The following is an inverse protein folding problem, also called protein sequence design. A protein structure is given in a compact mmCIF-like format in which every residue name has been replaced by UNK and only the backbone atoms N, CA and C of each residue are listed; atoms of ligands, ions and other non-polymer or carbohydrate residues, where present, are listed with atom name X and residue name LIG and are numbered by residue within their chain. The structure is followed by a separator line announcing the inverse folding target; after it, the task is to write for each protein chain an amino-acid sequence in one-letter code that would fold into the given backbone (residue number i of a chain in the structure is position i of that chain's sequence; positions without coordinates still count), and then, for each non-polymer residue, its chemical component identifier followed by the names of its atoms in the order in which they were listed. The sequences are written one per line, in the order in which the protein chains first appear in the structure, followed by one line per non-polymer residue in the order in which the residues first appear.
data_IF_010372988535
#
_entry.id   IF_010372988535
#
_cell.length_a   1.000
_cell.length_b   1.000
_cell.length_c   1.000
_cell.angle_alpha   90.00
_cell.angle_beta   90.00
_cell.angle_gamma   90.00
#
_symmetry.space_group_name_H-M   'P 1'
#
loop_
_entity.id
_entity.type
_entity.pdbx_description
1 polymer ?
#
# COMPACT_ATOMS: atom_id res chain seq x y z
N UNK A 1 8.88 -25.89 7.42
CA UNK A 1 8.95 -24.56 6.26
C UNK A 1 8.79 -24.73 4.66
N UNK A 2 8.17 -25.81 4.66
CA UNK A 2 8.15 -25.78 3.26
C UNK A 2 7.20 -24.84 1.87
N UNK A 3 6.88 -23.72 2.53
CA UNK A 3 5.93 -23.29 1.88
C UNK A 3 6.15 -21.80 2.02
N UNK A 4 6.80 -21.28 2.52
CA UNK A 4 7.79 -20.03 3.22
C UNK A 4 8.64 -19.78 1.42
N UNK A 5 7.92 -18.58 0.91
CA UNK A 5 8.17 -18.36 -0.40
C UNK A 5 9.38 -17.14 -0.12
N UNK A 6 10.05 -16.84 0.97
CA UNK A 6 11.23 -15.54 1.43
C UNK A 6 10.12 -14.47 2.36
N UNK A 7 11.17 -13.40 2.45
CA UNK A 7 10.55 -12.51 3.79
C UNK A 7 9.91 -11.73 2.64
N UNK A 8 9.07 -10.51 3.12
CA UNK A 8 8.55 -9.54 2.99
C UNK A 8 8.43 -8.27 3.35
N UNK A 9 8.18 -7.11 2.73
CA UNK A 9 8.57 -5.93 3.66
C UNK A 9 7.01 -5.34 3.37
N UNK A 10 6.46 -4.36 4.26
CA UNK A 10 5.25 -3.44 3.95
C UNK A 10 6.02 -1.97 3.92
N UNK A 11 5.80 -2.03 2.89
CA UNK A 11 6.42 -0.71 2.03
C UNK A 11 6.03 0.82 3.31
N UNK A 12 4.72 1.00 3.78
CA UNK A 12 4.09 2.09 4.31
C UNK A 12 5.36 2.25 5.30
N UNK A 13 5.81 1.56 5.57
CA UNK A 13 6.97 1.69 6.76
C UNK A 13 8.09 2.61 6.53
N UNK A 14 8.44 2.64 4.81
CA UNK A 14 9.31 3.26 4.39
C UNK A 14 9.01 4.51 3.41
N UNK A 15 7.46 4.30 3.09
CA UNK A 15 6.97 5.52 2.04
C UNK A 15 7.93 7.28 2.94
N UNK A 16 7.85 7.86 1.44
CA UNK A 16 8.37 8.94 2.02
C UNK A 16 8.28 9.50 1.05
N UNK A 17 8.30 11.12 0.61
CA UNK A 17 8.26 12.19 -0.48
C UNK A 17 9.70 12.57 -1.30
N UNK A 18 10.81 11.69 -0.48
CA UNK A 18 12.16 11.66 -0.94
C UNK A 18 12.53 10.55 -2.03
N UNK A 19 13.38 10.74 -2.74
CA UNK A 19 13.90 9.66 -3.36
C UNK A 19 14.79 8.49 -2.52
N UNK A 20 14.74 7.10 -2.75
CA UNK A 20 14.07 6.43 -3.32
C UNK A 20 12.60 6.25 -2.77
N UNK A 21 12.07 6.51 -1.88
CA UNK A 21 11.10 6.41 -1.38
C UNK A 21 9.72 6.89 -1.37
N UNK A 22 9.39 7.65 -2.56
CA UNK A 22 8.47 8.09 -3.33
C UNK A 22 7.50 7.63 -4.82
N UNK A 23 8.80 6.50 -5.05
CA UNK A 23 8.32 5.98 -6.16
C UNK A 23 8.37 4.46 -6.68
N UNK A 24 7.36 3.81 -6.62
CA UNK A 24 7.06 2.17 -6.60
C UNK A 24 8.62 1.50 -7.78
N UNK A 25 8.98 1.63 -8.34
CA UNK A 25 10.44 1.64 -9.20
C UNK A 25 11.69 1.61 -8.27
N UNK A 26 11.46 2.74 -7.67
CA UNK A 26 12.77 3.04 -6.99
C UNK A 26 13.14 2.48 -5.71
N UNK A 27 11.62 2.42 -5.00
CA UNK A 27 11.87 1.48 -3.51
C UNK A 27 11.88 0.08 -3.76
N UNK A 28 11.33 -0.28 -4.93
CA UNK A 28 11.57 -1.92 -5.36
C UNK A 28 13.07 -2.34 -5.47
N UNK A 29 13.50 -1.22 -6.08
CA UNK A 29 15.03 -1.50 -6.71
C UNK A 29 15.66 -1.33 -5.43
N UNK A 30 15.60 -0.73 -4.14
CA UNK A 30 16.02 -0.24 -3.00
C UNK A 30 15.48 -1.84 -2.27
N UNK A 31 14.39 -2.23 -2.09
CA UNK A 31 13.73 -3.58 -1.67
C UNK A 31 14.69 -4.81 -2.05
N UNK A 32 14.70 -4.54 -3.11
CA UNK A 32 15.28 -5.92 -4.06
C UNK A 32 17.24 -6.07 -2.88
N UNK A 33 18.11 -4.99 -3.74
CA UNK A 33 19.10 -5.04 -2.75
C UNK A 33 18.96 -5.24 -0.96
N UNK A 34 18.16 -5.07 -0.38
CA UNK A 34 18.39 -5.35 0.48
C UNK A 34 17.91 -7.05 0.94
N UNK A 35 17.50 -7.80 0.06
CA UNK A 35 17.53 -9.36 -0.67
C UNK A 35 15.62 -9.72 0.33
N UNK A 36 14.76 -8.60 -0.01
CA UNK A 36 13.39 -8.97 0.33
C UNK A 36 13.13 -9.59 -0.54
N UNK A 37 12.12 -10.84 -0.92
CA UNK A 37 11.37 -11.26 -2.85
C UNK A 37 10.33 -10.85 -2.28
N UNK A 38 9.68 -10.27 -1.85
CA UNK A 38 8.17 -9.45 -1.71
C UNK A 38 7.95 -8.06 -1.01
N UNK A 39 6.63 -7.43 -1.65
CA UNK A 39 6.10 -6.47 -0.73
C UNK A 39 4.65 -6.20 -0.64
N UNK A 40 4.65 -5.64 0.27
CA UNK A 40 3.17 -5.77 0.80
C UNK A 40 3.00 -4.26 0.48
N UNK A 41 1.93 -3.67 -0.78
CA UNK A 41 1.61 -2.59 -0.60
C UNK A 41 0.20 -1.49 -0.10
N UNK A 42 1.00 -0.60 0.29
CA UNK A 42 -0.36 0.20 0.59
C UNK A 42 -1.27 0.66 0.09
N UNK A 43 -2.54 0.19 -0.22
CA UNK A 43 -3.99 0.08 -1.03
C UNK A 43 -4.38 1.90 -0.61
N UNK A 44 -3.78 3.01 0.49
CA UNK A 44 -4.27 4.19 0.38
C UNK A 44 -2.94 5.16 0.06
N UNK A 45 -1.96 4.49 -0.52
CA UNK A 45 -0.86 5.94 -0.84
C UNK A 45 -0.60 5.41 -2.57
N UNK A 46 -1.41 6.42 -2.72
CA UNK A 46 -1.16 6.38 -4.04
C UNK A 46 0.08 6.81 -4.86
N UNK A 47 1.19 7.46 -4.14
CA UNK A 47 2.42 7.53 -4.74
C UNK A 47 2.93 6.72 -4.59
N UNK A 48 2.46 4.86 -4.51
CA UNK A 48 2.97 4.04 -4.51
C UNK A 48 1.75 2.58 -5.56
N UNK A 49 0.66 2.91 -4.95
CA UNK A 49 -0.45 2.24 -5.52
C UNK A 49 -1.52 2.58 -5.45
N UNK A 50 -2.34 3.36 -6.57
CA UNK A 50 -3.71 3.66 -7.00
C UNK A 50 -4.97 2.37 -6.92
N UNK A 51 -5.35 2.09 -5.73
CA UNK A 51 -6.35 0.64 -5.45
C UNK A 51 -7.49 1.04 -6.29
N UNK A 52 -7.84 2.12 -6.72
CA UNK A 52 -9.17 3.23 -7.50
C UNK A 52 -9.33 2.68 -8.70
N UNK A 53 -7.82 2.62 -9.44
CA UNK A 53 -7.92 2.75 -10.87
C UNK A 53 -6.89 1.56 -11.21
N UNK A 54 -6.37 0.26 -10.01
CA UNK A 54 -6.27 -1.37 -9.99
C UNK A 54 -7.82 -1.88 -10.24
N UNK A 55 -8.81 -1.39 -9.54
CA UNK A 55 -10.17 -2.04 -9.28
C UNK A 55 -10.68 -1.58 -10.75
N UNK A 56 -10.11 -1.08 -11.98
CA UNK A 56 -11.26 -0.54 -13.10
C UNK A 56 -9.86 -1.13 -14.40
N UNK A 57 -8.69 -1.02 -13.72
CA UNK A 57 -7.75 -1.19 -15.14
C UNK A 57 -6.45 -2.81 -15.01
N UNK A 58 -6.99 -3.92 -15.45
CA UNK A 58 -6.37 -4.84 -15.57
C UNK A 58 -4.75 -3.93 -16.43
N UNK A 59 -4.72 -3.33 -17.52
CA UNK A 59 -3.08 -2.61 -17.84
C UNK A 59 -2.08 -2.49 -16.40
N UNK A 60 -3.30 -1.38 -16.20
CA UNK A 60 -2.74 -0.84 -14.62
C UNK A 60 -1.97 -1.76 -13.32
N UNK A 61 -2.55 -3.19 -13.22
CA UNK A 61 -2.37 -4.10 -12.48
C UNK A 61 -1.26 -5.21 -13.22
N UNK A 62 -1.41 -5.24 -14.41
CA UNK A 62 -0.21 -5.70 -14.94
C UNK A 62 1.26 -4.72 -14.81
N UNK A 63 0.98 -3.56 -15.24
CA UNK A 63 2.26 -2.59 -14.94
C UNK A 63 2.86 -2.68 -13.60
N UNK A 64 2.25 -2.68 -12.67
CA UNK A 64 2.56 -2.88 -11.39
C UNK A 64 3.46 -3.83 -11.04
N UNK A 65 2.86 -5.27 -11.13
CA UNK A 65 3.35 -6.51 -11.12
C UNK A 65 4.81 -6.59 -11.46
N UNK A 66 4.59 -5.69 -13.28
CA UNK A 66 5.62 -5.42 -14.20
C UNK A 66 7.02 -5.13 -13.34
N UNK A 67 6.66 -3.53 -12.95
CA UNK A 67 7.56 -3.08 -12.48
C UNK A 67 7.90 -4.08 -10.92
N UNK A 68 7.44 -4.38 -10.31
CA UNK A 68 8.02 -5.19 -9.05
C UNK A 68 8.91 -6.48 -9.31
N UNK A 69 7.89 -7.39 -10.78
CA UNK A 69 9.06 -8.35 -11.34
C UNK A 69 10.51 -8.26 -11.73
N UNK A 70 10.63 -6.55 -12.65
CA UNK A 70 11.45 -6.28 -13.19
C UNK A 70 12.89 -6.53 -12.07
N UNK A 71 12.62 -6.06 -10.91
CA UNK A 71 13.47 -6.39 -9.63
C UNK A 71 13.95 -7.73 -8.73
N UNK A 72 12.30 -9.10 -9.15
CA UNK A 72 12.17 -10.06 -8.80
C UNK A 72 11.22 -10.16 -7.74
N UNK A 73 10.82 -9.29 -7.05
CA UNK A 73 10.00 -8.85 -6.63
C UNK A 73 8.62 -9.43 -6.33
N UNK A 74 7.80 -9.79 -5.71
CA UNK A 74 6.26 -10.41 -5.65
C UNK A 74 5.29 -9.20 -4.86
N UNK A 75 4.24 -9.28 -5.07
CA UNK A 75 2.82 -8.90 -4.52
C UNK A 75 3.01 -9.70 -3.49
N UNK A 76 2.73 -9.77 -2.13
CA UNK A 76 2.61 -10.25 -1.10
C UNK A 76 1.08 -10.19 -0.68
N UNK A 77 0.84 -8.70 -0.49
CA UNK A 77 -0.48 -8.37 -0.01
C UNK A 77 -0.70 -6.95 -0.42
N UNK A 78 -2.28 -6.67 -0.08
CA UNK A 78 -2.45 -5.17 -0.26
C UNK A 78 -2.84 -4.87 0.85
N UNK A 79 -2.02 -4.06 1.34
CA UNK A 79 -2.56 -3.48 2.89
C UNK A 79 -3.38 -2.17 3.31
N UNK A 80 -4.66 -2.54 4.19
CA UNK A 80 -5.54 -2.18 3.93
C UNK A 80 -6.03 -1.88 5.11
N UNK A 81 -5.37 -1.55 6.22
CA UNK A 81 -5.49 -1.48 8.12
C UNK A 81 -6.46 0.17 7.82
N UNK A 82 -5.91 1.12 7.32
CA UNK A 82 -6.38 2.37 7.35
C UNK A 82 -8.22 2.12 6.48
N UNK A 83 -8.37 1.31 5.57
CA UNK A 83 -9.96 1.36 5.44
C UNK A 83 -10.47 0.62 6.04
N UNK A 84 -10.14 -0.79 6.48
CA UNK A 84 -10.64 -1.20 7.68
C UNK A 84 -10.81 -0.75 9.10
N UNK A 85 -9.97 -0.09 9.56
CA UNK A 85 -10.44 0.78 10.65
C UNK A 85 -11.80 2.10 10.49
N UNK A 86 -11.95 2.32 9.27
CA UNK A 86 -12.86 3.41 9.23
C UNK A 86 -14.00 2.61 8.51
N UNK A 87 -14.21 1.26 8.36
CA UNK A 87 -15.92 0.66 7.82
C UNK A 87 -16.48 0.55 9.00
N UNK A 88 -16.67 0.26 10.62
CA UNK A 88 -17.62 0.05 11.79
C UNK A 88 -17.11 0.60 12.79
N UNK A 89 -16.81 2.08 12.70
CA UNK A 89 -16.49 3.02 14.04
C UNK A 89 -17.61 3.22 14.67
N UNK A 90 -17.48 2.75 16.29
CA UNK A 90 -18.48 2.93 16.86
C UNK A 90 -18.63 4.76 17.39
N UNK A 91 -19.97 5.47 17.13
CA UNK A 91 -19.94 6.97 17.57
C UNK A 91 -18.52 7.85 18.93
N UNK A 92 -18.80 6.39 19.52
CA UNK A 92 -17.62 6.91 20.80
C UNK A 92 -16.25 7.48 20.97
N UNK A 93 -15.74 6.25 19.43
CA UNK A 93 -14.61 7.21 18.75
C UNK A 93 -14.05 7.79 17.11
N UNK A 94 -15.79 8.19 16.75
CA UNK A 94 -15.41 8.86 15.38
C UNK A 94 -14.39 10.19 15.88
N UNK A 95 -14.48 11.15 16.44
CA UNK A 95 -13.49 12.05 16.79
C UNK A 95 -12.31 11.37 16.82
N UNK A 96 -12.05 10.64 16.71
CA UNK A 96 -10.54 9.76 16.97
C UNK A 96 -9.77 9.71 15.86
N UNK A 97 -11.16 8.45 15.06
CA UNK A 97 -10.86 7.92 13.87
C UNK A 97 -11.11 9.08 12.84
N UNK A 98 -11.49 10.01 12.91
CA UNK A 98 -11.85 11.08 11.88
C UNK A 98 -10.57 11.52 11.30
N UNK A 99 -9.31 11.71 11.88
CA UNK A 99 -8.17 12.63 11.31
C UNK A 99 -7.36 10.84 10.52
N UNK A 100 -8.40 9.83 10.52
CA UNK A 100 -7.39 8.65 9.64
C UNK A 100 -8.01 8.87 8.08
N UNK A 101 -9.35 9.53 7.96
CA UNK A 101 -10.13 9.78 6.51
C UNK A 101 -9.45 10.54 6.03
N UNK A 102 -9.59 10.75 4.74
CA UNK A 102 -9.13 12.35 3.73
C UNK A 102 -9.51 13.59 4.24
N UNK A 103 -8.95 14.42 4.37
CA UNK A 103 -9.33 15.73 5.30
C UNK A 103 -10.88 16.06 4.66
N UNK A 104 -11.07 15.69 3.61
CA UNK A 104 -12.36 16.74 2.90
C UNK A 104 -13.61 15.99 3.42
N UNK A 105 -13.23 14.52 4.15
CA UNK A 105 -14.20 13.94 4.39
C UNK A 105 -14.60 13.98 5.68
N UNK A 106 -13.45 14.97 6.64
CA UNK A 106 -13.71 15.53 7.89
C UNK A 106 -15.10 15.68 8.56
N UNK A 107 -15.56 15.38 9.84
CA UNK A 107 -16.86 15.20 10.31
C UNK A 107 -17.94 14.90 9.83
N UNK A 108 -17.99 14.04 8.94
CA UNK A 108 -18.54 13.28 8.43
C UNK A 108 -18.76 12.22 8.32
N UNK A 109 -19.23 11.27 9.44
CA UNK A 109 -18.97 10.05 9.38
C UNK A 109 -19.92 8.93 8.62
N UNK A 110 -20.74 9.57 7.74
CA UNK A 110 -21.89 8.64 7.19
C UNK A 110 -21.39 8.85 5.53
N UNK A 111 -20.17 9.15 5.39
CA UNK A 111 -19.66 9.37 3.80
C UNK A 111 -18.95 7.80 3.24
#
# INVERSE_FOLDING_TARGET
MKTIKGPSIHLAQFSDDVFPFNRLEDIAAWVANQGFEAVQLPAWDKRLFDVNFAAESQDYCDEILGTLNNHGLKVSELTTHIFGQLMAVHPAYDSMCDNFAPSHLHGNSAA
#
